data_IF_279026501681
#
_entry.id   IF_279026501681
#
_cell.length_a   1.000
_cell.length_b   1.000
_cell.length_c   1.000
_cell.angle_alpha   90.00
_cell.angle_beta   90.00
_cell.angle_gamma   90.00
#
_symmetry.space_group_name_H-M   'P 1'
#
loop_
_entity.id
_entity.type
_entity.pdbx_description
1 polymer ?
#
# COMPACT_ATOMS: atom_id res chain seq x y z
N UNK A 1 12.27 -17.19 -12.69
CA UNK A 1 11.37 -16.61 -13.26
C UNK A 1 11.40 -15.10 -12.58
N UNK A 2 11.07 -14.40 -13.49
CA UNK A 2 11.08 -12.75 -13.14
C UNK A 2 9.86 -12.43 -12.30
N UNK A 3 8.50 -13.03 -12.89
CA UNK A 3 7.77 -12.87 -12.20
C UNK A 3 7.70 -13.58 -10.54
N UNK A 4 8.09 -14.29 -10.30
CA UNK A 4 8.32 -14.67 -9.16
C UNK A 4 9.19 -13.54 -7.91
N UNK A 5 10.34 -13.38 -8.47
CA UNK A 5 10.95 -12.35 -7.29
C UNK A 5 9.45 -10.79 -7.48
N UNK A 6 9.10 -10.55 -8.55
CA UNK A 6 8.62 -9.13 -8.52
C UNK A 6 7.23 -9.22 -7.29
N UNK A 7 6.72 -10.71 -7.33
CA UNK A 7 5.42 -10.92 -6.14
C UNK A 7 6.08 -11.07 -5.19
N UNK A 8 6.93 -11.42 -5.02
CA UNK A 8 7.92 -11.67 -3.60
C UNK A 8 8.44 -10.27 -3.07
N UNK A 9 8.55 -9.28 -3.97
CA UNK A 9 9.16 -7.90 -3.54
C UNK A 9 7.39 -7.48 -3.56
N UNK A 10 6.51 -7.40 -3.80
CA UNK A 10 5.20 -6.65 -4.18
C UNK A 10 4.61 -7.50 -2.44
N UNK A 11 4.74 -8.71 -1.87
CA UNK A 11 4.28 -9.52 -0.70
C UNK A 11 5.05 -8.32 0.00
N UNK A 12 6.39 -8.01 0.22
CA UNK A 12 6.88 -7.84 0.85
C UNK A 12 6.81 -6.25 1.13
N UNK A 13 5.99 -5.45 0.38
CA UNK A 13 5.92 -4.03 -0.04
C UNK A 13 4.41 -3.98 0.78
N UNK A 14 3.06 -5.19 0.67
CA UNK A 14 2.36 -4.85 1.01
C UNK A 14 2.44 -5.22 2.81
N UNK A 15 3.26 -6.01 3.34
CA UNK A 15 3.74 -6.40 4.38
C UNK A 15 3.75 -5.26 4.92
N UNK A 16 4.60 -4.70 4.27
CA UNK A 16 4.94 -3.21 5.69
C UNK A 16 3.86 -2.14 5.55
N UNK A 17 3.12 -2.01 4.50
CA UNK A 17 2.11 -1.20 4.39
C UNK A 17 1.31 -1.22 5.51
N UNK A 18 0.99 -2.88 5.03
CA UNK A 18 -0.63 -3.37 6.08
C UNK A 18 0.48 -2.93 7.86
N UNK A 19 1.41 -3.22 8.36
CA UNK A 19 1.80 -3.26 9.73
C UNK A 19 1.59 -1.68 9.82
N UNK A 20 2.09 -0.11 8.99
CA UNK A 20 2.11 1.04 9.18
C UNK A 20 0.13 1.18 9.54
N UNK A 21 -0.26 0.31 8.19
CA UNK A 21 -2.09 1.02 8.53
C UNK A 21 -2.52 0.17 9.55
N UNK A 22 -2.10 -0.43 9.98
CA UNK A 22 -3.16 -0.92 11.19
C UNK A 22 -2.61 -0.60 12.22
N UNK A 23 -1.60 0.44 12.61
CA UNK A 23 -1.43 1.46 13.40
C UNK A 23 -2.24 2.28 13.61
N UNK A 24 -2.99 2.84 12.38
CA UNK A 24 -3.92 3.80 12.07
C UNK A 24 -5.52 3.56 12.02
N UNK A 25 -5.41 3.15 11.27
CA UNK A 25 -7.04 2.64 11.24
C UNK A 25 -7.05 0.90 11.57
N UNK A 26 -8.41 1.38 12.31
CA UNK A 26 -9.02 -0.02 13.15
C UNK A 26 -9.45 -1.37 12.18
N UNK A 27 -9.65 -1.23 10.76
CA UNK A 27 -10.68 -2.16 9.80
C UNK A 27 -10.34 -1.83 8.66
N UNK A 28 -8.91 -2.69 8.05
CA UNK A 28 -8.64 -2.31 6.62
C UNK A 28 -9.36 -3.03 5.42
N UNK A 29 -10.49 -3.67 6.07
CA UNK A 29 -11.58 -4.84 5.31
C UNK A 29 -12.16 -4.19 4.38
N UNK A 30 -12.61 -2.49 4.21
CA UNK A 30 -13.56 -1.87 3.40
C UNK A 30 -12.84 -0.87 2.41
N UNK A 31 -11.40 -1.40 2.33
CA UNK A 31 -10.34 -0.94 1.12
C UNK A 31 -10.16 -2.26 0.74
N UNK A 32 -9.40 -1.82 -0.81
CA UNK A 32 -9.27 -2.78 -1.61
C UNK A 32 -7.51 -1.71 -1.89
N UNK A 33 -6.57 -2.41 -2.58
CA UNK A 33 -5.60 -1.97 -2.47
C UNK A 33 -5.25 -1.79 -4.10
N UNK A 34 -4.63 -0.52 -4.83
CA UNK A 34 -3.76 -0.99 -5.74
C UNK A 34 -2.79 -0.79 -5.37
N UNK A 35 -1.56 -1.72 -5.89
CA UNK A 35 -0.34 -1.86 -6.21
C UNK A 35 0.63 -1.15 -7.54
N UNK A 36 0.84 -0.63 -7.74
CA UNK A 36 1.83 -0.20 -8.78
C UNK A 36 3.79 0.14 -8.63
N UNK A 37 4.32 -0.46 -9.61
CA UNK A 37 5.53 -0.08 -9.43
C UNK A 37 6.07 1.01 -10.28
N UNK A 38 6.76 2.42 -9.92
CA UNK A 38 6.91 3.39 -10.21
C UNK A 38 8.29 3.86 -10.09
N UNK A 39 8.61 4.98 -10.73
CA UNK A 39 10.05 5.48 -11.13
C UNK A 39 10.63 5.93 -9.27
N UNK A 40 9.52 5.99 -8.60
CA UNK A 40 10.03 6.69 -7.52
C UNK A 40 9.81 5.45 -5.87
N UNK A 41 9.48 4.39 -6.96
CA UNK A 41 9.10 3.23 -5.60
C UNK A 41 8.07 2.44 -5.87
N UNK A 42 7.42 1.68 -5.14
CA UNK A 42 6.04 1.23 -5.22
C UNK A 42 5.41 2.04 -4.33
N UNK A 43 3.79 1.78 -5.25
CA UNK A 43 2.96 2.97 -4.27
C UNK A 43 1.93 1.72 -4.55
N UNK A 44 1.65 2.20 -2.88
CA UNK A 44 0.42 1.14 -2.34
C UNK A 44 -0.45 2.36 -1.78
N UNK A 45 -1.51 2.37 -2.67
CA UNK A 45 -3.00 3.09 -2.28
C UNK A 45 -4.50 2.03 -1.61
N UNK A 46 -4.81 2.71 -0.60
CA UNK A 46 -5.73 1.97 -0.22
C UNK A 46 -6.99 2.62 -0.45
N UNK A 47 -8.00 1.73 -1.12
CA UNK A 47 -9.27 2.92 -1.78
C UNK A 47 -10.09 2.42 -1.02
N UNK A 48 -11.41 2.81 -0.82
CA UNK A 48 -12.87 2.34 -0.37
C UNK A 48 -13.38 1.63 -1.43
N UNK A 49 -13.80 0.61 -1.44
CA UNK A 49 -14.56 -0.54 -2.14
C UNK A 49 -15.92 -0.02 -2.28
N UNK A 50 -16.82 0.51 -1.45
CA UNK A 50 -17.78 0.93 -1.99
C UNK A 50 -18.00 2.43 -2.53
N UNK A 51 -18.06 2.94 -3.39
CA UNK A 51 -17.68 4.14 -4.10
C UNK A 51 -19.06 5.12 -3.86
N UNK A 52 -19.71 4.99 -2.79
CA UNK A 52 -20.76 5.87 -2.50
C UNK A 52 -20.39 6.47 -1.07
N UNK A 53 -18.89 5.71 -0.62
CA UNK A 53 -18.57 6.38 1.11
C UNK A 53 -17.53 7.62 0.60
N UNK A 54 -17.46 8.16 0.93
CA UNK A 54 -16.71 9.49 1.16
C UNK A 54 -14.89 8.97 1.92
N UNK A 55 -14.17 9.45 1.85
CA UNK A 55 -12.80 9.48 2.15
C UNK A 55 -11.93 8.62 1.35
N UNK A 56 -10.74 8.41 2.44
CA UNK A 56 -9.99 7.46 1.76
C UNK A 56 -9.35 6.42 3.07
N UNK A 57 -8.23 5.67 2.60
CA UNK A 57 -7.26 5.12 3.57
C UNK A 57 -6.04 5.35 3.26
N UNK A 58 -5.05 5.03 3.87
CA UNK A 58 -3.39 5.16 3.76
C UNK A 58 -2.93 5.25 2.43
N UNK A 59 -2.06 6.23 1.74
CA UNK A 59 -1.25 5.92 0.68
C UNK A 59 0.18 5.88 1.23
N UNK A 60 0.88 4.90 -0.01
CA UNK A 60 2.52 4.98 0.50
C UNK A 60 3.33 4.66 -0.73
N UNK A 61 4.29 5.41 -0.45
CA UNK A 61 5.50 5.19 -1.43
C UNK A 61 6.65 4.53 -0.83
N UNK A 62 7.33 3.20 -1.23
CA UNK A 62 7.90 2.48 -0.51
C UNK A 62 8.76 2.17 -1.31
N UNK A 63 9.83 2.10 -0.87
CA UNK A 63 11.39 2.20 -1.49
C UNK A 63 11.93 0.42 -2.21
N UNK A 64 11.74 0.64 -3.70
CA UNK A 64 11.68 -0.87 -4.56
C UNK A 64 13.41 -1.86 -3.56
N UNK A 65 13.94 -1.24 -2.96
CA UNK A 65 14.93 -1.92 -3.09
C UNK A 65 15.22 -2.40 -1.49
N UNK A 66 15.20 -1.24 -0.56
CA UNK A 66 15.06 -1.10 0.93
C UNK A 66 13.66 -2.03 1.75
N UNK A 67 12.62 -1.34 0.95
CA UNK A 67 11.25 -1.62 1.31
C UNK A 67 11.09 -0.77 2.55
N UNK A 68 11.61 0.39 2.44
CA UNK A 68 11.19 1.30 3.49
C UNK A 68 10.53 2.00 3.23
N UNK A 69 9.82 2.93 4.35
CA UNK A 69 8.54 4.23 3.59
C UNK A 69 9.10 5.09 3.26
N UNK A 70 9.04 5.92 2.29
CA UNK A 70 10.05 6.99 1.80
C UNK A 70 8.17 8.24 2.16
N UNK A 71 7.33 7.74 1.59
CA UNK A 71 6.15 8.62 1.71
C UNK A 71 4.96 8.26 2.04
N UNK A 72 4.27 8.81 3.24
CA UNK A 72 3.03 7.98 3.64
C UNK A 72 2.03 9.25 3.91
N UNK A 73 0.51 8.72 3.71
CA UNK A 73 -0.29 9.64 3.49
C UNK A 73 -1.88 9.31 3.62
N UNK A 74 -2.33 9.58 4.57
CA UNK A 74 -3.49 9.32 5.53
C UNK A 74 -4.61 9.76 4.88
N UNK A 75 -5.92 9.11 4.49
CA UNK A 75 -6.82 9.98 4.26
C UNK A 75 -7.89 9.48 5.04
N UNK A 76 -9.00 10.63 5.18
CA UNK A 76 -10.23 10.21 6.48
C UNK A 76 -11.52 10.30 5.56
#
# INVERSE_FOLDING_TARGET
MANSIVSLAGDQVLAVAQADATKVYRDLSTYRIQLALEEDGWHVDYELKDPRLKGGGPHYIIDAQTVAIISKRYEQ
#
